data_IF_793353646589
#
_entry.id   IF_793353646589
#
_cell.length_a   1.000
_cell.length_b   1.000
_cell.length_c   1.000
_cell.angle_alpha   90.00
_cell.angle_beta   90.00
_cell.angle_gamma   90.00
#
_symmetry.space_group_name_H-M   'P 1'
#
loop_
_entity.id
_entity.type
_entity.pdbx_description
1 polymer ?
#
# COMPACT_ATOMS: atom_id res chain seq x y z
N UNK A 1 -2.11 5.51 -8.27
CA UNK A 1 -2.34 5.34 -6.78
C UNK A 1 -3.76 5.21 -6.43
N UNK A 2 -4.62 5.32 -7.41
CA UNK A 2 -5.99 4.65 -7.19
C UNK A 2 -5.95 2.74 -7.02
N UNK A 3 -5.50 2.63 -7.78
CA UNK A 3 -4.97 0.87 -8.31
C UNK A 3 -4.95 0.41 -6.44
N UNK A 4 -3.57 1.11 -6.30
CA UNK A 4 -3.34 0.62 -5.07
C UNK A 4 -4.24 1.05 -3.84
N UNK A 5 -4.83 2.17 -3.74
CA UNK A 5 -5.66 2.35 -2.52
C UNK A 5 -7.09 1.00 -2.60
N UNK A 6 -7.67 1.10 -3.73
CA UNK A 6 -8.53 -0.49 -3.98
C UNK A 6 -7.96 -1.63 -3.92
N UNK A 7 -6.51 -1.64 -3.71
CA UNK A 7 -6.27 -2.77 -3.77
C UNK A 7 -5.85 -2.65 -1.77
N UNK A 8 -5.64 -2.04 -1.12
CA UNK A 8 -5.72 -2.43 0.24
C UNK A 8 -7.10 -2.35 0.83
N UNK A 9 -7.41 -3.34 1.35
CA UNK A 9 -8.90 -3.23 2.10
C UNK A 9 -8.59 -2.96 3.40
N UNK A 10 -9.89 -3.50 4.47
CA UNK A 10 -9.77 -2.88 5.57
C UNK A 10 -9.00 -3.79 6.27
N UNK A 11 -8.41 -4.57 5.96
CA UNK A 11 -7.08 -5.35 6.01
C UNK A 11 -6.02 -4.81 6.26
N UNK A 12 -4.86 -4.86 7.17
CA UNK A 12 -3.77 -4.39 6.74
C UNK A 12 -3.13 -5.37 5.56
N UNK A 13 -2.45 -5.05 4.88
CA UNK A 13 -1.59 -6.35 3.88
C UNK A 13 -0.38 -5.96 3.57
N UNK A 14 0.54 -6.96 3.18
CA UNK A 14 1.94 -6.36 3.31
C UNK A 14 2.45 -6.29 2.11
N UNK A 15 3.70 -5.79 2.00
CA UNK A 15 4.19 -4.87 0.23
C UNK A 15 3.75 -6.72 -0.57
N UNK A 16 4.33 -7.76 -0.32
CA UNK A 16 3.97 -9.05 -1.10
C UNK A 16 2.89 -9.25 -1.18
N UNK A 17 1.61 -9.21 -0.99
CA UNK A 17 0.87 -9.05 -0.82
C UNK A 17 -0.09 -7.85 -2.04
N UNK A 18 0.17 -6.39 -1.60
CA UNK A 18 0.37 -5.32 -2.45
C UNK A 18 0.86 -5.95 -3.92
N UNK A 19 1.81 -6.58 -4.01
CA UNK A 19 2.27 -6.64 -5.40
C UNK A 19 1.51 -7.02 -5.98
N UNK A 20 1.42 -8.68 -5.32
CA UNK A 20 0.37 -9.33 -6.06
C UNK A 20 -0.88 -9.16 -6.46
N UNK A 21 -1.43 -8.36 -5.87
CA UNK A 21 -3.13 -7.81 -6.30
C UNK A 21 -2.58 -6.52 -7.18
N UNK A 22 -1.58 -5.37 -6.78
CA UNK A 22 -1.43 -4.62 -7.94
C UNK A 22 -0.82 -4.87 -9.47
N UNK A 23 0.15 -5.50 -8.92
CA UNK A 23 0.20 -5.90 -10.46
C UNK A 23 1.54 -5.18 -10.56
N UNK A 24 2.53 -4.42 -9.55
CA UNK A 24 2.92 -3.49 -10.28
C UNK A 24 4.52 -3.83 -9.47
N UNK A 25 5.50 -3.21 -9.98
CA UNK A 25 7.07 -3.86 -9.04
C UNK A 25 7.45 -2.90 -7.74
N UNK A 26 7.89 -3.90 -6.91
CA UNK A 26 7.84 -3.06 -5.88
C UNK A 26 8.64 -2.23 -5.48
N UNK A 27 9.49 -1.30 -6.43
CA UNK A 27 10.16 -0.24 -6.61
C UNK A 27 8.93 0.88 -6.52
N UNK A 28 7.97 0.31 -7.63
CA UNK A 28 6.70 1.53 -7.88
C UNK A 28 6.34 1.30 -6.57
N UNK A 29 5.71 0.44 -6.69
CA UNK A 29 4.74 0.56 -5.15
C UNK A 29 5.36 1.04 -3.94
N UNK A 30 6.48 0.89 -3.64
CA UNK A 30 6.84 1.28 -2.52
C UNK A 30 6.80 3.52 -2.64
N UNK A 31 7.07 3.44 -3.62
CA UNK A 31 7.05 4.70 -3.86
C UNK A 31 5.52 5.67 -4.06
N UNK A 32 4.54 4.58 -4.84
CA UNK A 32 3.38 5.12 -4.42
C UNK A 32 2.67 5.16 -2.68
N UNK A 33 2.85 3.85 -2.11
CA UNK A 33 2.63 3.74 -1.10
C UNK A 33 3.22 5.27 0.04
N UNK A 34 4.67 5.37 -0.20
CA UNK A 34 5.22 6.53 0.35
C UNK A 34 4.47 7.73 0.16
N UNK A 35 3.65 8.17 -0.68
CA UNK A 35 3.18 9.26 -1.24
C UNK A 35 2.10 9.36 -0.51
N UNK A 36 1.25 8.32 -0.94
CA UNK A 36 -0.10 7.89 -0.18
C UNK A 36 0.04 7.70 1.61
N UNK A 37 1.12 7.70 2.24
CA UNK A 37 1.65 7.91 3.64
C UNK A 37 1.77 9.08 3.85
N UNK A 38 2.52 9.71 3.16
CA UNK A 38 2.66 11.60 3.01
C UNK A 38 1.14 11.90 3.20
N UNK A 39 0.50 11.42 2.01
CA UNK A 39 -0.44 12.32 2.01
C UNK A 39 -1.89 12.21 3.33
N UNK A 40 -1.28 11.31 3.91
CA UNK A 40 -2.23 10.74 4.80
C UNK A 40 -3.41 9.83 4.76
N UNK A 41 -3.38 9.37 3.56
CA UNK A 41 -4.29 8.35 3.04
C UNK A 41 -4.56 6.87 3.22
N UNK A 42 -2.83 6.38 3.37
CA UNK A 42 -2.67 4.74 4.44
C UNK A 42 -1.95 5.37 5.18
N UNK A 43 -1.80 4.08 6.08
CA UNK A 43 -0.89 3.93 7.17
C UNK A 43 -0.53 2.77 7.32
N UNK A 44 1.46 2.70 7.59
CA UNK A 44 2.13 1.76 8.04
C UNK A 44 2.15 1.29 9.17
N UNK A 45 1.85 0.25 9.51
CA UNK A 45 1.78 -0.65 10.56
C UNK A 45 3.01 -1.50 10.65
N UNK A 46 3.05 -1.93 11.84
CA UNK A 46 3.96 -2.62 12.28
C UNK A 46 3.89 -3.89 11.19
N UNK A 47 5.86 -4.20 10.88
CA UNK A 47 5.57 -5.44 9.85
C UNK A 47 5.27 -5.03 8.59
N UNK A 48 5.44 -3.94 8.45
CA UNK A 48 5.30 -3.18 7.27
C UNK A 48 4.14 -4.15 6.28
N UNK A 49 3.17 -3.46 7.05
CA UNK A 49 1.44 -3.75 6.49
C UNK A 49 0.96 -2.19 6.42
N UNK A 50 0.54 -2.34 5.34
CA UNK A 50 -0.39 -0.77 4.97
C UNK A 50 -1.88 -1.55 4.98
N UNK A 51 -2.76 0.17 5.56
CA UNK A 51 -3.90 -0.06 5.88
C UNK A 51 -4.64 1.64 5.28
N UNK A 52 -5.25 1.05 5.00
CA UNK A 52 -6.52 2.53 4.16
C UNK A 52 -6.61 3.36 6.06
N UNK A 53 -6.78 4.54 5.71
CA UNK A 53 -6.50 5.25 7.12
C UNK A 53 -7.66 5.87 7.61
#
# INVERSE_FOLDING_TARGET
ERKVLSCIGPQPLGIEELCVRSGLPTAVLLGTLMKLELSGRVLCMPGKRYVIK
#
